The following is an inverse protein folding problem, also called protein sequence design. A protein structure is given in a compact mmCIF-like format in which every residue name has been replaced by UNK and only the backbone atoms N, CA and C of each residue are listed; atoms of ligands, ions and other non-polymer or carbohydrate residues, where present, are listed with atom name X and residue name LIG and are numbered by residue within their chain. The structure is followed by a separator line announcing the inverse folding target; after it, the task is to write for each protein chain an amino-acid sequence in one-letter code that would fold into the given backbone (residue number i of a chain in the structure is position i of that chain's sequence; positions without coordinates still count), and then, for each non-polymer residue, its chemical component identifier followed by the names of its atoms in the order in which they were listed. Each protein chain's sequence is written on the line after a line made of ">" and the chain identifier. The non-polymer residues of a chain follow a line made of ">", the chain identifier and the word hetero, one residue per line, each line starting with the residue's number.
data_IF_515825821686
#
_entry.id   IF_515825821686
#
_cell.length_a   1.000
_cell.length_b   1.000
_cell.length_c   1.000
_cell.angle_alpha   90.00
_cell.angle_beta   90.00
_cell.angle_gamma   90.00
#
_symmetry.space_group_name_H-M   'P 1'
#
loop_
_entity.id
_entity.type
_entity.pdbx_description
1 polymer ?
#
# COMPACT_ATOMS: atom_id res chain seq x y z
N UNK A 1 4.81 0.56 -6.59
CA UNK A 1 3.41 -0.13 -6.92
C UNK A 1 2.08 0.12 -5.94
N UNK A 2 1.85 0.57 -4.62
CA UNK A 2 1.11 0.97 -3.81
C UNK A 2 0.67 2.32 -4.21
N UNK A 3 -0.95 2.21 -3.50
CA UNK A 3 -1.41 3.47 -3.45
C UNK A 3 -2.76 3.63 -2.72
N UNK A 4 -3.23 5.04 -1.89
CA UNK A 4 -4.48 4.92 -1.27
C UNK A 4 -5.40 5.52 -2.54
N UNK A 5 -6.37 5.82 -2.33
CA UNK A 5 -7.58 6.46 -2.81
C UNK A 5 -7.63 7.27 -1.78
N UNK A 6 -7.53 8.50 -1.83
CA UNK A 6 -7.62 10.11 -0.48
C UNK A 6 -8.61 9.84 -0.84
N UNK A 7 -9.58 10.21 -2.39
CA UNK A 7 -11.11 10.46 -2.36
C UNK A 7 -12.21 9.22 -1.66
N UNK A 8 -11.26 8.40 -1.49
CA UNK A 8 -12.12 7.24 -0.80
C UNK A 8 -12.00 6.97 0.78
N UNK A 9 -11.03 7.89 1.13
CA UNK A 9 -11.15 8.17 3.03
C UNK A 9 -12.29 8.10 3.17
N UNK A 10 -12.69 7.27 4.41
CA UNK A 10 -13.40 7.74 5.38
C UNK A 10 -12.65 7.25 7.02
N UNK A 11 -12.98 9.00 7.47
CA UNK A 11 -12.29 9.05 8.69
C UNK A 11 -11.07 9.39 9.08
N UNK A 12 -10.59 9.62 7.36
CA UNK A 12 -9.03 10.34 7.43
C UNK A 12 -8.27 8.75 7.26
N UNK A 13 -8.83 7.69 7.09
CA UNK A 13 -8.12 6.30 6.45
C UNK A 13 -8.81 5.82 5.62
N UNK A 14 -7.61 5.46 4.49
CA UNK A 14 -7.76 5.24 3.49
C UNK A 14 -7.01 3.36 3.42
N UNK A 15 -8.14 2.83 2.39
CA UNK A 15 -7.48 1.57 1.85
C UNK A 15 -6.62 1.49 1.34
N UNK A 16 -5.24 0.66 1.16
CA UNK A 16 -3.98 0.42 0.66
C UNK A 16 -4.17 -0.56 -0.47
N UNK A 17 -3.83 -0.07 -2.11
CA UNK A 17 -3.78 -1.00 -2.46
C UNK A 17 -2.44 -1.45 -3.53
N UNK A 18 -2.09 -2.55 -3.88
CA UNK A 18 -1.08 -2.72 -4.99
C UNK A 18 -1.63 -2.85 -6.24
N UNK A 19 -0.56 -2.44 -7.08
CA UNK A 19 -1.11 -2.14 -8.78
C UNK A 19 -0.28 -3.34 -8.96
N UNK A 20 -0.99 -4.41 -9.98
CA UNK A 20 -0.01 -5.29 -10.52
C UNK A 20 0.40 -5.28 -12.28
N UNK A 21 1.11 -5.61 -12.91
CA UNK A 21 0.87 -5.59 -14.50
C UNK A 21 1.07 -7.01 -14.85
N UNK A 22 0.48 -7.92 -15.30
CA UNK A 22 0.02 -8.82 -16.43
C UNK A 22 0.25 -9.22 -17.62
N UNK A 23 0.84 -9.47 -18.47
CA UNK A 23 0.81 -9.64 -19.57
C UNK A 23 -0.09 -8.19 -20.27
N UNK A 24 0.63 -7.32 -20.16
CA UNK A 24 -0.08 -5.39 -20.67
C UNK A 24 -1.41 -5.45 -19.91
N UNK A 25 -1.98 -6.30 -18.90
CA UNK A 25 -2.97 -5.72 -18.28
C UNK A 25 -2.63 -5.29 -16.98
N UNK A 26 -3.38 -4.12 -16.33
CA UNK A 26 -3.00 -3.95 -15.22
C UNK A 26 -4.20 -4.19 -13.82
N UNK A 27 -3.59 -5.26 -12.97
CA UNK A 27 -4.63 -5.59 -11.93
C UNK A 27 -4.72 -4.51 -10.75
N UNK A 28 -5.19 -4.09 -9.98
CA UNK A 28 -5.35 -3.28 -8.80
C UNK A 28 -6.39 -4.39 -7.63
N UNK A 29 -5.33 -4.77 -6.80
CA UNK A 29 -5.51 -5.78 -5.55
C UNK A 29 -5.39 -4.90 -4.14
N UNK A 30 -6.84 -4.77 -3.52
CA UNK A 30 -7.40 -4.14 -2.39
C UNK A 30 -6.51 -4.67 -1.62
N UNK A 31 -4.99 -4.65 -0.62
CA UNK A 31 -4.16 -4.98 0.83
C UNK A 31 -5.48 -5.55 1.79
N UNK A 32 -6.56 -4.65 1.91
CA UNK A 32 -7.61 -5.07 2.74
C UNK A 32 -7.04 -4.11 4.15
N UNK A 33 -6.16 -3.80 4.43
CA UNK A 33 -5.68 -2.92 5.24
C UNK A 33 -5.62 -1.35 5.07
N UNK A 34 -6.48 -0.88 5.87
CA UNK A 34 -6.41 0.82 6.03
C UNK A 34 -5.12 1.60 6.28
N UNK A 35 -4.91 2.75 6.31
CA UNK A 35 -3.74 3.19 6.76
C UNK A 35 -4.18 5.17 6.87
N UNK A 36 -3.60 5.59 7.68
CA UNK A 36 -4.53 7.17 8.14
C UNK A 36 -3.49 7.49 7.23
N UNK A 37 -4.22 8.61 6.37
CA UNK A 37 -3.71 9.66 4.92
C UNK A 37 -2.87 10.92 5.74
N UNK A 38 -2.46 11.13 6.62
CA UNK A 38 -1.86 12.28 6.68
C UNK A 38 -0.32 11.12 6.89
N UNK A 39 -0.56 9.83 7.40
CA UNK A 39 0.96 9.41 7.58
C UNK A 39 1.54 8.99 6.45
N UNK A 40 0.73 9.02 5.57
CA UNK A 40 0.86 8.27 3.89
C UNK A 40 1.38 8.93 2.91
N UNK A 41 3.15 8.80 2.70
CA UNK A 41 3.91 9.26 1.92
C UNK A 41 3.34 8.49 0.24
N UNK A 42 2.45 9.49 -0.58
CA UNK A 42 1.91 9.27 -2.31
C UNK A 42 3.44 9.16 -2.93
N UNK A 43 4.54 10.05 -2.18
CA UNK A 43 5.76 9.81 -3.53
C UNK A 43 6.70 8.44 -2.91
N UNK A 44 6.99 8.28 -2.13
CA UNK A 44 7.39 7.03 -1.59
C UNK A 44 6.68 5.87 -0.83
N UNK A 45 5.32 5.94 -1.59
CA UNK A 45 4.36 4.90 -1.38
C UNK A 45 4.64 3.70 0.17
N UNK A 46 4.68 4.92 1.16
CA UNK A 46 4.56 3.81 2.40
C UNK A 46 4.50 5.11 3.48
N UNK A 47 4.51 4.87 4.67
CA UNK A 47 3.77 5.61 5.91
C UNK A 47 5.53 6.19 6.03
N UNK A 48 5.64 7.78 6.71
CA UNK A 48 6.41 8.09 7.06
C UNK A 48 6.70 8.01 8.20
N UNK A 49 5.84 7.43 9.50
CA UNK A 49 6.08 7.31 10.85
C UNK A 49 7.26 6.22 10.88
N UNK A 50 7.90 6.96 12.26
CA UNK A 50 8.92 6.06 13.18
C UNK A 50 8.46 5.14 14.11
N UNK A 51 7.02 4.64 14.52
CA UNK A 51 6.65 4.06 15.23
C UNK A 51 6.47 2.82 14.99
N UNK A 52 5.57 2.58 15.83
CA UNK A 52 5.65 0.36 15.52
C UNK A 52 4.90 0.28 14.56
N UNK A 53 3.91 0.64 14.77
CA UNK A 53 3.17 0.60 13.91
C UNK A 53 3.04 0.97 12.20
N UNK A 54 3.52 2.29 12.05
CA UNK A 54 4.39 2.49 10.72
C UNK A 54 5.68 1.42 9.74
N UNK A 55 6.62 1.21 11.01
CA UNK A 55 7.62 0.29 10.65
C UNK A 55 7.24 -1.31 10.32
N UNK A 56 5.89 -1.34 10.95
CA UNK A 56 5.49 -3.51 11.25
C UNK A 56 4.83 -3.32 9.53
N UNK A 57 4.02 -1.95 9.46
CA UNK A 57 2.77 -1.98 8.00
C UNK A 57 3.99 -1.83 7.14
N UNK A 58 5.10 -1.05 6.92
CA UNK A 58 6.02 -0.75 5.80
C UNK A 58 6.93 -2.28 5.50
N UNK A 59 6.83 -2.75 6.57
CA UNK A 59 7.52 -4.30 6.19
C UNK A 59 6.74 -5.20 5.54
N UNK A 60 4.99 -5.47 6.37
CA UNK A 60 3.91 -5.98 5.54
C UNK A 60 4.28 -5.85 4.35
N UNK A 61 4.19 -4.49 3.89
CA UNK A 61 4.30 -3.55 2.12
C UNK A 61 5.49 -5.01 1.74
N UNK A 62 6.73 -4.50 1.90
CA UNK A 62 7.54 -5.15 1.55
C UNK A 62 7.67 -6.98 1.09
N UNK A 63 7.15 -7.49 2.14
CA UNK A 63 6.73 -8.77 2.14
C UNK A 63 5.56 -9.15 0.96
N UNK A 64 4.88 -8.55 0.97
CA UNK A 64 3.54 -8.75 0.33
C UNK A 64 4.41 -8.39 -1.33
N UNK A 65 5.26 -7.04 -1.67
CA UNK A 65 5.75 -6.64 -2.72
C UNK A 65 6.89 -8.12 -2.98
N UNK A 66 7.26 -9.05 -2.06
CA UNK A 66 8.46 -9.48 -2.40
C UNK A 66 7.52 -11.06 -2.69
N UNK A 67 6.33 -11.11 -2.47
CA UNK A 67 5.29 -12.62 -2.99
C UNK A 67 5.22 -12.13 -3.76
N UNK A 68 4.73 -11.06 -4.39
CA UNK A 68 4.13 -10.63 -5.70
C UNK A 68 5.12 -11.28 -7.07
N UNK A 69 6.45 -10.66 -6.68
CA UNK A 69 7.60 -10.90 -7.58
C UNK A 69 8.07 -11.98 -7.26
N UNK A 70 8.11 -12.63 -6.85
CA UNK A 70 8.08 -14.12 -6.63
C UNK A 70 7.59 -15.46 -7.74
N UNK A 71 6.02 -14.92 -8.08
CA UNK A 71 5.44 -15.44 -8.56
C UNK A 71 5.68 -15.12 -9.80
N UNK A 72 6.32 -14.19 -10.18
CA UNK A 72 6.54 -13.98 -11.62
C UNK A 72 7.80 -14.14 -12.39
#
# INVERSE_FOLDING_TARGET
>A
MFWVYEQRAKNGEALVYVRISVDNKKLNISLKRKVNLSLWDSWAQRLTGTDAFSLEFNEFLHQEYSRFFQCY
#
